data_IF_945068303088
#
_entry.id   IF_945068303088
#
_cell.length_a   1.000
_cell.length_b   1.000
_cell.length_c   1.000
_cell.angle_alpha   90.00
_cell.angle_beta   90.00
_cell.angle_gamma   90.00
#
_symmetry.space_group_name_H-M   'P 1'
#
loop_
_entity.id
_entity.type
_entity.pdbx_description
1 polymer ?
#
# COMPACT_ATOMS: atom_id res chain seq x y z
N UNK A 1 16.41 -15.40 -16.27
CA UNK A 1 17.46 -16.83 -15.70
C UNK A 1 16.28 -17.21 -14.58
N UNK A 2 15.94 -18.39 -14.18
CA UNK A 2 15.10 -19.08 -13.16
C UNK A 2 16.04 -19.51 -12.41
N UNK A 3 17.07 -18.88 -11.46
CA UNK A 3 18.07 -19.41 -10.58
C UNK A 3 16.96 -19.80 -9.51
N UNK A 4 16.67 -21.12 -9.14
CA UNK A 4 16.26 -21.82 -7.78
C UNK A 4 16.60 -22.02 -6.49
N UNK A 5 16.71 -20.11 -6.05
CA UNK A 5 17.11 -19.99 -4.49
C UNK A 5 15.81 -20.81 -3.57
N UNK A 6 15.45 -21.69 -4.45
CA UNK A 6 14.35 -22.54 -3.39
C UNK A 6 14.71 -22.75 -1.66
N UNK A 7 14.03 -21.36 -0.95
CA UNK A 7 13.87 -21.84 0.16
C UNK A 7 15.33 -22.15 1.13
N UNK A 8 16.00 -21.27 1.12
CA UNK A 8 17.46 -21.05 1.95
C UNK A 8 17.66 -22.75 2.76
N UNK A 9 18.11 -23.57 1.76
CA UNK A 9 18.92 -24.47 2.14
C UNK A 9 20.41 -23.77 2.77
N UNK A 10 20.62 -22.97 3.32
CA UNK A 10 21.52 -21.82 3.59
C UNK A 10 20.84 -21.88 5.06
N UNK A 11 19.26 -22.26 5.76
CA UNK A 11 18.87 -21.49 6.99
C UNK A 11 18.91 -22.95 7.70
N UNK A 12 19.09 -24.12 7.32
CA UNK A 12 18.80 -25.59 8.14
C UNK A 12 19.38 -26.14 9.52
N UNK A 13 20.83 -25.35 9.12
CA UNK A 13 21.84 -26.13 10.43
C UNK A 13 21.87 -24.66 11.30
N UNK A 14 21.41 -25.48 12.30
CA UNK A 14 21.37 -24.27 13.73
C UNK A 14 23.18 -24.65 14.31
N UNK A 15 24.01 -25.36 13.36
CA UNK A 15 25.58 -25.52 13.80
C UNK A 15 26.17 -24.54 14.12
N UNK A 16 26.85 -24.34 15.18
CA UNK A 16 28.06 -23.34 15.68
C UNK A 16 28.30 -22.42 14.06
N UNK A 17 28.58 -20.98 14.99
CA UNK A 17 29.61 -20.15 13.94
C UNK A 17 31.04 -20.62 14.78
N UNK A 18 31.69 -21.00 13.34
CA UNK A 18 33.13 -20.92 13.49
C UNK A 18 33.60 -20.76 12.18
N UNK A 19 34.96 -20.23 12.29
CA UNK A 19 35.73 -18.96 11.47
C UNK A 19 36.03 -20.52 10.72
N UNK A 20 36.49 -20.04 9.76
CA UNK A 20 37.10 -21.48 8.66
C UNK A 20 38.61 -21.24 8.98
N UNK A 21 39.00 -20.60 9.36
CA UNK A 21 40.93 -20.72 9.70
C UNK A 21 41.19 -21.81 10.59
N UNK A 22 41.47 -22.61 10.22
CA UNK A 22 42.11 -24.21 10.74
C UNK A 22 41.06 -24.99 10.39
N UNK A 23 39.70 -24.67 10.14
CA UNK A 23 39.01 -25.72 9.68
C UNK A 23 38.70 -26.37 8.44
N UNK A 24 39.69 -25.89 7.32
CA UNK A 24 39.38 -26.65 6.65
C UNK A 24 40.51 -27.71 6.22
N UNK A 25 41.88 -27.48 7.12
CA UNK A 25 42.97 -28.33 7.49
C UNK A 25 42.08 -29.31 7.99
N UNK A 26 41.58 -28.89 9.34
CA UNK A 26 40.67 -30.44 9.89
C UNK A 26 39.42 -31.18 8.94
N UNK A 27 39.17 -30.60 8.44
CA UNK A 27 38.10 -31.42 7.48
C UNK A 27 38.65 -31.77 6.29
N UNK A 28 39.75 -31.87 5.78
CA UNK A 28 40.69 -33.10 5.10
C UNK A 28 41.52 -33.49 5.99
N UNK A 29 40.94 -35.10 5.98
CA UNK A 29 42.03 -36.02 6.73
C UNK A 29 43.32 -36.35 6.13
N UNK A 30 44.41 -35.75 6.64
CA UNK A 30 45.53 -36.12 6.74
C UNK A 30 46.66 -34.66 6.24
N UNK A 31 48.03 -34.67 5.78
CA UNK A 31 48.65 -33.70 6.19
C UNK A 31 48.84 -33.23 4.71
N UNK A 32 47.34 -32.43 4.02
CA UNK A 32 47.39 -31.78 2.78
C UNK A 32 47.73 -30.65 2.86
N UNK A 33 48.92 -30.66 2.17
CA UNK A 33 49.37 -29.27 1.71
C UNK A 33 48.83 -28.12 0.88
N UNK A 34 47.78 -28.05 1.75
CA UNK A 34 46.11 -27.33 1.44
C UNK A 34 47.01 -25.58 1.12
N UNK A 35 48.03 -25.63 0.04
CA UNK A 35 48.79 -24.50 -0.39
C UNK A 35 48.16 -23.24 0.34
N UNK A 36 48.34 -21.94 0.61
CA UNK A 36 48.39 -20.62 1.05
C UNK A 36 46.30 -20.80 1.15
N UNK A 37 45.95 -21.48 2.53
CA UNK A 37 44.36 -21.65 2.71
C UNK A 37 43.55 -20.77 2.40
N UNK A 38 44.19 -19.08 2.20
CA UNK A 38 43.65 -17.73 1.95
C UNK A 38 43.41 -17.96 0.46
N UNK A 39 43.64 -18.55 -0.26
CA UNK A 39 43.16 -18.94 -1.53
C UNK A 39 42.30 -20.07 -2.13
N UNK A 40 42.28 -20.65 -1.08
CA UNK A 40 41.04 -21.59 -1.03
C UNK A 40 39.92 -20.96 -0.96
N UNK A 41 40.15 -20.15 0.64
CA UNK A 41 39.23 -19.35 0.81
C UNK A 41 38.52 -18.44 0.10
N UNK A 42 39.61 -17.65 -0.56
CA UNK A 42 38.76 -16.57 -2.01
C UNK A 42 38.08 -17.68 -3.21
N UNK A 43 38.78 -18.64 -3.42
CA UNK A 43 38.08 -19.40 -4.53
C UNK A 43 36.16 -19.79 -4.17
N UNK A 44 36.63 -20.51 -2.75
CA UNK A 44 35.24 -21.19 -2.38
C UNK A 44 34.09 -19.71 -2.60
N UNK A 45 34.74 -18.40 -1.84
CA UNK A 45 34.05 -17.38 -1.89
C UNK A 45 33.43 -16.91 -3.12
N UNK A 46 34.98 -16.67 -4.02
CA UNK A 46 34.18 -16.64 -5.61
C UNK A 46 33.14 -17.41 -6.36
N UNK A 47 33.18 -18.49 -5.70
CA UNK A 47 32.66 -19.84 -6.53
C UNK A 47 31.18 -19.81 -5.66
N UNK A 48 30.92 -19.51 -4.67
CA UNK A 48 29.51 -19.44 -4.16
C UNK A 48 28.71 -17.71 -4.78
N UNK A 49 29.22 -17.00 -4.78
CA UNK A 49 29.20 -15.79 -5.68
C UNK A 49 29.07 -15.78 -7.12
N UNK A 50 29.57 -16.68 -7.56
CA UNK A 50 29.43 -17.32 -8.99
C UNK A 50 28.42 -17.74 -9.64
N UNK A 51 28.01 -18.56 -8.93
CA UNK A 51 27.03 -19.94 -9.00
C UNK A 51 25.90 -19.68 -8.60
N UNK A 52 25.66 -19.04 -7.49
CA UNK A 52 23.90 -19.15 -6.96
C UNK A 52 23.80 -20.83 -6.03
N UNK A 53 25.20 -21.08 -6.00
CA UNK A 53 24.59 -22.91 -5.36
C UNK A 53 24.32 -23.36 -4.24
N UNK A 54 23.23 -24.16 -3.96
CA UNK A 54 23.02 -25.09 -3.23
C UNK A 54 24.36 -25.62 -2.31
N UNK A 55 24.17 -26.64 -1.42
CA UNK A 55 25.27 -26.94 -0.83
C UNK A 55 25.99 -27.82 -1.61
N UNK A 56 24.64 -28.79 -2.10
CA UNK A 56 25.29 -30.29 -3.10
C UNK A 56 26.20 -29.95 -4.63
N UNK A 57 25.38 -28.78 -4.64
CA UNK A 57 26.38 -27.86 -6.24
C UNK A 57 27.57 -27.72 -5.46
N UNK A 58 27.92 -26.86 -4.93
CA UNK A 58 29.31 -25.91 -4.34
C UNK A 58 30.44 -27.28 -3.61
N UNK A 59 29.49 -28.54 -3.05
CA UNK A 59 29.83 -29.69 -2.59
C UNK A 59 30.87 -30.47 -4.05
N UNK A 60 30.22 -30.58 -5.02
CA UNK A 60 30.20 -30.62 -6.49
C UNK A 60 31.75 -30.34 -7.37
N UNK A 61 31.23 -28.76 -7.15
CA UNK A 61 32.31 -27.72 -7.28
C UNK A 61 33.88 -28.15 -6.62
N UNK A 62 33.48 -27.80 -5.45
CA UNK A 62 34.92 -28.57 -4.45
C UNK A 62 35.70 -29.43 -4.84
N UNK A 63 34.93 -31.01 -4.93
CA UNK A 63 35.26 -31.82 -5.46
C UNK A 63 36.12 -32.21 -6.90
N UNK A 64 35.19 -31.34 -7.81
CA UNK A 64 36.13 -31.12 -9.19
C UNK A 64 37.57 -30.75 -9.11
N UNK A 65 37.36 -29.29 -8.12
CA UNK A 65 38.57 -28.19 -8.07
C UNK A 65 39.76 -29.16 -7.22
N UNK A 66 39.24 -30.30 -6.57
CA UNK A 66 40.50 -31.04 -5.60
C UNK A 66 41.34 -32.03 -6.68
N UNK A 67 40.19 -32.27 -7.61
CA UNK A 67 40.74 -33.15 -8.55
C UNK A 67 41.85 -32.36 -10.05
N UNK A 68 41.11 -31.31 -9.82
CA UNK A 68 42.19 -30.37 -11.17
C UNK A 68 43.32 -29.76 -10.05
N UNK A 69 43.65 -29.77 -9.03
CA UNK A 69 44.45 -29.65 -8.33
C UNK A 69 45.62 -30.57 -8.04
N UNK A 70 45.21 -31.88 -8.36
CA UNK A 70 45.53 -32.78 -7.97
C UNK A 70 45.78 -33.27 -6.74
N UNK A 71 45.10 -32.71 -5.26
CA UNK A 71 44.84 -32.76 -3.98
C UNK A 71 43.82 -34.02 -3.82
N UNK A 72 43.94 -34.90 -2.90
CA UNK A 72 43.70 -35.87 -2.24
C UNK A 72 41.74 -35.23 -1.71
N UNK A 73 41.07 -36.18 -2.74
CA UNK A 73 39.33 -35.55 -2.93
C UNK A 73 38.88 -35.85 -1.31
N UNK A 74 38.34 -34.94 -0.62
CA UNK A 74 37.37 -35.43 0.49
C UNK A 74 36.40 -35.86 0.09
N UNK A 75 36.39 -36.91 1.34
CA UNK A 75 34.80 -37.67 1.15
C UNK A 75 33.47 -36.93 1.19
N UNK A 76 32.30 -37.76 0.70
CA UNK A 76 31.29 -36.98 0.48
C UNK A 76 30.86 -35.50 1.16
N UNK A 77 30.69 -36.10 2.30
CA UNK A 77 30.39 -36.03 3.93
C UNK A 77 30.84 -34.82 4.03
N UNK A 78 32.24 -35.05 3.73
CA UNK A 78 33.19 -33.56 4.14
C UNK A 78 33.12 -32.90 3.27
N UNK A 79 32.74 -33.11 2.13
CA UNK A 79 32.73 -32.24 0.82
C UNK A 79 32.02 -31.02 1.61
N UNK A 80 30.35 -31.93 1.47
CA UNK A 80 29.42 -31.12 2.24
C UNK A 80 29.44 -30.05 3.26
N UNK A 81 30.07 -30.41 4.32
CA UNK A 81 30.40 -29.87 5.47
C UNK A 81 31.27 -28.75 5.29
N UNK A 82 32.48 -28.73 4.51
CA UNK A 82 33.37 -27.60 3.74
C UNK A 82 32.32 -26.32 2.95
N UNK A 83 31.76 -26.96 2.18
CA UNK A 83 30.75 -26.58 1.43
C UNK A 83 29.58 -25.95 2.31
N UNK A 84 29.09 -26.36 3.25
CA UNK A 84 27.96 -25.35 4.31
C UNK A 84 28.91 -24.56 5.09
N UNK A 85 30.19 -24.61 5.46
CA UNK A 85 30.99 -23.84 6.13
C UNK A 85 31.15 -22.53 5.43
N UNK A 86 31.68 -22.21 3.95
CA UNK A 86 31.91 -21.65 2.93
C UNK A 86 30.82 -21.10 3.03
N UNK A 87 30.14 -21.49 2.21
CA UNK A 87 28.53 -20.57 1.93
C UNK A 87 28.07 -19.89 3.77
N UNK A 88 28.20 -20.37 5.19
CA UNK A 88 28.10 -19.46 6.16
C UNK A 88 29.10 -18.41 6.06
N UNK A 89 30.06 -18.46 6.20
CA UNK A 89 30.87 -17.30 5.72
C UNK A 89 30.89 -16.36 4.42
N UNK A 90 30.36 -16.63 3.16
CA UNK A 90 30.00 -16.07 2.10
C UNK A 90 28.46 -15.54 2.93
N UNK A 91 27.32 -16.00 4.13
CA UNK A 91 26.43 -15.41 4.30
C UNK A 91 26.77 -13.76 5.07
N UNK A 92 27.95 -13.90 5.82
CA UNK A 92 28.55 -13.09 6.89
C UNK A 92 29.19 -12.35 6.29
N UNK A 93 29.89 -12.27 5.13
CA UNK A 93 30.29 -11.12 4.12
C UNK A 93 29.29 -10.41 3.89
N UNK A 94 27.85 -11.43 3.43
CA UNK A 94 27.01 -10.56 2.88
C UNK A 94 26.45 -9.48 3.72
N UNK A 95 26.27 -10.39 4.94
CA UNK A 95 25.55 -9.30 6.29
C UNK A 95 26.36 -8.20 6.82
N UNK A 96 27.71 -8.30 6.21
CA UNK A 96 28.60 -7.29 6.87
C UNK A 96 28.10 -5.95 5.96
N UNK A 97 28.08 -6.20 4.18
CA UNK A 97 27.94 -5.60 3.30
C UNK A 97 26.49 -4.72 3.65
N UNK A 98 25.33 -5.47 4.05
CA UNK A 98 24.29 -5.18 4.43
C UNK A 98 24.43 -3.87 5.61
N UNK A 99 25.01 -4.43 6.73
CA UNK A 99 25.25 -3.48 7.77
C UNK A 99 26.13 -2.37 7.75
N UNK A 100 26.99 -2.38 6.93
CA UNK A 100 27.60 -1.07 6.58
C UNK A 100 26.68 0.18 5.88
N UNK A 101 25.29 -0.40 5.01
CA UNK A 101 24.38 -0.20 3.87
C UNK A 101 23.71 1.01 4.98
N UNK A 102 23.37 -0.19 6.07
CA UNK A 102 22.08 0.60 6.97
C UNK A 102 22.76 2.08 8.26
N UNK A 103 23.88 1.92 8.16
CA UNK A 103 24.56 2.99 8.57
C UNK A 103 23.97 3.24 10.27
N UNK A 104 23.22 4.87 10.98
CA UNK A 104 22.92 4.85 11.77
C UNK A 104 21.34 3.60 11.96
N UNK A 105 20.82 3.77 10.77
CA UNK A 105 19.57 2.67 11.41
C UNK A 105 19.74 1.36 11.96
N UNK A 106 21.26 0.87 11.62
CA UNK A 106 21.82 -0.26 12.24
C UNK A 106 21.45 -0.19 13.91
N UNK A 107 21.18 1.17 14.84
CA UNK A 107 21.31 1.55 16.41
C UNK A 107 20.18 1.50 16.29
N UNK A 108 19.13 1.67 15.59
CA UNK A 108 17.12 1.81 15.62
C UNK A 108 17.00 0.33 15.67
N UNK A 109 17.82 -0.35 15.13
CA UNK A 109 17.53 -2.07 14.77
C UNK A 109 18.20 -2.62 16.42
N UNK A 110 19.14 -2.75 16.72
CA UNK A 110 19.95 -2.93 18.17
C UNK A 110 18.57 -2.46 19.33
N UNK A 111 18.46 -1.33 19.17
CA UNK A 111 17.39 -0.77 20.47
C UNK A 111 16.15 -1.52 20.36
N UNK A 112 15.35 -1.35 18.97
CA UNK A 112 14.13 -2.52 18.74
C UNK A 112 14.11 -3.88 19.50
N UNK A 113 15.42 -4.98 19.01
CA UNK A 113 15.97 -6.10 19.69
C UNK A 113 15.78 -6.01 21.48
N UNK A 114 16.62 -5.23 21.82
CA UNK A 114 17.06 -4.61 23.49
C UNK A 114 15.52 -4.65 23.91
N UNK A 115 14.79 -3.61 22.85
CA UNK A 115 13.04 -3.18 24.13
C UNK A 115 12.43 -5.03 24.22
N UNK A 116 13.01 -5.14 23.11
CA UNK A 116 12.03 -6.68 23.04
C UNK A 116 12.47 -7.78 24.34
N UNK A 117 14.00 -7.50 24.24
CA UNK A 117 14.50 -8.38 25.21
C UNK A 117 14.50 -8.10 26.62
N UNK A 118 13.72 -6.90 27.04
CA UNK A 118 13.59 -6.14 28.12
C UNK A 118 12.20 -6.90 28.29
N UNK A 119 11.48 -6.80 27.44
CA UNK A 119 10.03 -6.99 27.47
C UNK A 119 9.04 -5.55 27.65
N UNK A 120 9.90 -4.75 26.72
CA UNK A 120 9.06 -3.32 27.06
C UNK A 120 8.56 -3.08 25.19
N UNK A 121 9.09 -3.86 24.30
CA UNK A 121 9.21 -3.26 23.01
C UNK A 121 7.89 -4.34 22.42
N UNK A 122 6.35 -3.91 21.83
CA UNK A 122 5.57 -4.58 21.31
C UNK A 122 5.83 -4.87 19.44
N UNK A 123 7.22 -4.05 18.84
CA UNK A 123 6.75 -3.97 17.44
C UNK A 123 7.58 -5.20 17.12
N UNK A 124 8.85 -5.72 17.78
CA UNK A 124 9.70 -6.79 17.13
C UNK A 124 8.42 -8.08 17.25
N UNK A 125 7.65 -8.19 18.33
CA UNK A 125 6.75 -9.61 19.00
C UNK A 125 5.49 -9.09 17.63
N UNK A 126 5.20 -7.90 16.71
CA UNK A 126 4.47 -8.00 16.36
C UNK A 126 4.62 -8.14 14.95
N UNK A 127 6.07 -7.72 14.28
CA UNK A 127 6.69 -7.94 13.25
C UNK A 127 6.86 -9.60 13.09
N UNK A 128 7.06 -10.49 13.94
CA UNK A 128 7.40 -12.10 13.93
C UNK A 128 6.16 -12.69 13.75
N UNK A 129 4.85 -11.95 14.45
CA UNK A 129 3.43 -12.54 13.94
C UNK A 129 3.60 -12.25 12.84
N UNK A 130 2.33 -13.64 12.02
CA UNK A 130 2.21 -13.22 10.13
C UNK A 130 1.09 -12.34 10.34
N UNK A 131 0.95 -11.77 9.14
CA UNK A 131 0.00 -10.87 8.46
C UNK A 131 -0.92 -11.43 8.17
N UNK A 132 -2.08 -11.52 9.16
CA UNK A 132 -3.36 -12.30 8.81
C UNK A 132 -4.09 -11.27 7.87
N UNK A 133 -4.74 -11.97 6.81
CA UNK A 133 -5.75 -11.17 6.32
C UNK A 133 -6.43 -10.81 6.53
N UNK A 134 -7.03 -9.57 6.18
CA UNK A 134 -8.59 -8.92 6.26
C UNK A 134 -9.52 -9.34 5.76
N UNK A 135 -10.54 -9.39 6.02
CA UNK A 135 -11.71 -10.08 5.78
C UNK A 135 -12.74 -8.70 5.91
N UNK A 136 -12.57 -8.11 4.41
CA UNK A 136 -13.47 -6.76 4.43
C UNK A 136 -14.60 -7.31 4.18
N UNK A 137 -15.26 -8.39 4.80
CA UNK A 137 -16.65 -7.84 4.55
C UNK A 137 -17.04 -7.73 5.94
N UNK A 138 -16.02 -8.72 6.79
CA UNK A 138 -16.33 -8.53 8.27
C UNK A 138 -16.19 -7.17 8.63
N UNK A 139 -14.84 -6.40 8.36
CA UNK A 139 -14.56 -5.46 8.20
C UNK A 139 -15.92 -4.14 7.79
N UNK A 140 -16.26 -4.45 6.83
CA UNK A 140 -17.57 -3.61 6.38
C UNK A 140 -18.60 -3.47 7.06
N UNK A 141 -19.09 -4.71 7.50
CA UNK A 141 -19.87 -4.95 8.58
C UNK A 141 -19.92 -4.05 9.94
N UNK A 142 -18.84 -4.72 10.81
CA UNK A 142 -18.15 -3.64 11.78
C UNK A 142 -18.67 -2.25 11.57
N UNK A 143 -17.99 -1.77 10.80
CA UNK A 143 -18.17 -0.30 10.59
C UNK A 143 -19.60 0.27 10.21
N UNK A 144 -20.51 -0.26 9.56
CA UNK A 144 -21.77 -0.50 9.71
C UNK A 144 -22.24 -0.51 10.71
N UNK A 145 -22.32 -1.45 12.06
CA UNK A 145 -22.81 -2.06 13.30
C UNK A 145 -22.20 -0.45 13.87
N UNK A 146 -21.20 0.11 13.92
CA UNK A 146 -20.76 0.96 14.46
C UNK A 146 -21.63 2.46 14.03
N UNK A 147 -21.72 2.58 13.14
CA UNK A 147 -22.20 4.05 12.44
C UNK A 147 -23.54 3.30 12.46
N UNK A 148 -24.55 2.80 12.52
CA UNK A 148 -26.32 2.49 12.96
C UNK A 148 -25.82 2.98 14.47
N UNK A 149 -25.30 2.56 15.22
CA UNK A 149 -25.13 2.69 16.86
C UNK A 149 -25.00 4.33 16.81
N UNK A 150 -24.40 4.95 15.99
CA UNK A 150 -23.96 6.45 16.21
C UNK A 150 -25.12 7.07 15.92
N UNK A 151 -25.56 6.85 14.63
CA UNK A 151 -27.03 7.59 14.12
C UNK A 151 -28.47 6.92 15.24
N UNK A 152 -28.34 6.15 16.71
CA UNK A 152 -29.21 5.79 17.10
C UNK A 152 -29.00 6.95 18.50
N UNK A 153 -27.56 7.94 17.90
CA UNK A 153 -27.51 8.21 19.50
C UNK A 153 -26.80 7.30 20.53
N UNK A 154 -26.38 6.07 20.22
CA UNK A 154 -26.12 5.46 21.76
C UNK A 154 -24.38 5.33 21.71
N UNK A 155 -24.09 4.97 22.88
CA UNK A 155 -22.58 4.95 22.70
C UNK A 155 -21.86 4.21 21.90
N UNK A 156 -20.88 4.61 21.45
CA UNK A 156 -20.26 3.13 20.54
C UNK A 156 -19.73 2.38 21.71
N UNK A 157 -19.45 2.79 22.57
CA UNK A 157 -18.40 1.68 23.55
C UNK A 157 -19.28 0.83 23.70
N UNK A 158 -21.10 0.23 23.62
CA UNK A 158 -22.06 -0.83 23.67
C UNK A 158 -21.21 -1.68 22.62
N UNK A 159 -20.90 -1.29 21.89
CA UNK A 159 -20.11 -2.12 21.06
C UNK A 159 -18.97 -2.35 20.99
N UNK A 160 -18.01 -2.32 22.33
CA UNK A 160 -17.04 -2.54 22.92
C UNK A 160 -17.42 -4.10 23.46
N UNK A 161 -18.65 -4.50 23.62
CA UNK A 161 -19.19 -6.15 23.48
C UNK A 161 -19.12 -6.72 22.42
N UNK A 162 -18.88 -6.18 20.94
CA UNK A 162 -18.42 -6.32 20.29
C UNK A 162 -17.20 -6.74 19.62
N UNK A 163 -16.19 -7.90 19.87
CA UNK A 163 -15.07 -7.44 19.40
C UNK A 163 -14.65 -6.82 18.01
N UNK A 164 -14.15 -5.99 17.93
CA UNK A 164 -14.62 -5.33 16.08
C UNK A 164 -12.21 -6.00 15.82
N UNK A 165 -12.83 -7.45 15.91
CA UNK A 165 -11.42 -8.07 15.72
C UNK A 165 -10.93 -7.40 14.14
N UNK A 166 -11.16 -7.03 13.31
CA UNK A 166 -10.84 -6.57 11.47
C UNK A 166 -10.38 -5.20 12.05
N UNK A 167 -11.59 -4.29 12.39
CA UNK A 167 -10.80 -3.02 12.83
C UNK A 167 -9.99 -2.92 13.41
N UNK A 168 -9.74 -3.47 14.69
CA UNK A 168 -8.82 -3.49 15.30
C UNK A 168 -7.18 -3.96 14.49
N UNK A 169 -7.44 -5.23 14.29
CA UNK A 169 -6.28 -6.01 13.33
C UNK A 169 -5.90 -5.29 11.76
N UNK A 170 -6.37 -4.19 11.17
CA UNK A 170 -6.31 -3.07 10.19
C UNK A 170 -5.46 -1.70 10.98
N UNK A 171 -5.81 -1.04 11.80
CA UNK A 171 -5.49 -0.51 12.42
C UNK A 171 -4.23 -0.98 13.52
N UNK A 172 -4.12 -2.26 14.20
CA UNK A 172 -2.49 -2.72 14.38
C UNK A 172 -1.74 -2.98 13.08
N UNK A 173 -2.16 -3.13 11.98
CA UNK A 173 -1.28 -3.21 10.88
C UNK A 173 -0.83 -2.26 10.18
N UNK A 174 -1.42 -0.83 10.60
CA UNK A 174 -1.28 0.60 10.06
C UNK A 174 -0.32 1.14 11.38
N UNK A 175 -0.24 0.75 12.51
CA UNK A 175 0.92 1.12 13.92
C UNK A 175 2.37 0.36 13.56
N UNK A 176 2.27 -0.90 12.99
CA UNK A 176 3.22 -1.44 12.81
C UNK A 176 3.87 -0.96 11.44
N UNK A 177 3.07 -0.74 10.19
CA UNK A 177 4.20 -0.14 8.87
C UNK A 177 4.38 1.42 9.37
N UNK A 178 3.87 2.48 10.39
CA UNK A 178 4.23 3.05 10.85
C UNK A 178 5.81 3.20 11.59
N UNK A 179 5.51 2.94 12.81
CA UNK A 179 6.51 2.07 13.65
C UNK A 179 8.11 1.81 12.55
N UNK A 180 7.61 0.67 11.78
CA UNK A 180 8.66 0.25 10.71
C UNK A 180 9.20 1.42 9.89
N UNK A 181 8.41 2.49 9.97
CA UNK A 181 9.39 3.14 8.83
C UNK A 181 9.49 4.50 9.68
N UNK A 182 9.27 4.71 10.80
CA UNK A 182 10.53 5.25 11.60
C UNK A 182 11.71 5.03 11.89
N UNK A 183 11.85 3.60 12.00
CA UNK A 183 13.54 3.06 11.71
C UNK A 183 14.37 3.82 10.91
N UNK A 184 13.11 4.09 9.40
CA UNK A 184 14.35 5.10 8.43
C UNK A 184 15.31 4.11 7.80
N UNK A 185 15.09 2.91 7.77
CA UNK A 185 16.04 1.92 6.72
C UNK A 185 15.98 2.71 5.57
N UNK A 186 17.21 2.30 4.77
CA UNK A 186 17.71 2.98 3.70
C UNK A 186 16.74 2.21 2.36
N UNK A 187 16.40 2.71 1.63
CA UNK A 187 15.13 2.08 0.66
C UNK A 187 16.06 1.57 -0.11
N UNK A 188 17.29 1.07 -1.00
CA UNK A 188 18.07 0.36 -1.47
C UNK A 188 19.48 -0.78 -0.69
N UNK A 189 19.13 -0.53 0.76
CA UNK A 189 19.98 -1.56 1.48
C UNK A 189 19.80 -3.08 1.05
N UNK A 190 18.63 -3.66 0.39
CA UNK A 190 18.49 -4.73 -0.29
C UNK A 190 18.60 -4.97 -1.76
N UNK A 191 18.62 -3.39 -2.95
CA UNK A 191 18.80 -3.13 -3.77
C UNK A 191 19.39 -4.59 -5.00
N UNK A 192 20.94 -4.93 -4.38
CA UNK A 192 21.15 -5.57 -5.48
C UNK A 192 21.19 -7.47 -4.35
N UNK A 193 20.29 -7.94 -3.60
CA UNK A 193 20.14 -8.96 -3.05
C UNK A 193 18.87 -9.89 -3.71
N UNK A 194 18.82 -11.19 -4.31
CA UNK A 194 17.94 -11.68 -4.71
C UNK A 194 16.80 -11.72 -3.18
N UNK A 195 15.28 -11.56 -3.78
CA UNK A 195 14.22 -11.48 -2.83
C UNK A 195 13.87 -12.70 -2.45
N UNK A 196 14.67 -13.63 -2.64
CA UNK A 196 14.40 -14.98 -1.91
C UNK A 196 15.59 -15.30 -0.39
N UNK A 197 16.69 -14.92 -1.21
CA UNK A 197 17.59 -14.39 0.08
C UNK A 197 16.98 -13.53 1.62
N UNK A 198 16.27 -12.44 0.75
CA UNK A 198 16.00 -11.34 2.22
C UNK A 198 14.63 -11.90 2.89
N UNK A 199 14.07 -12.76 1.70
CA UNK A 199 12.51 -13.55 2.69
C UNK A 199 13.30 -14.32 3.44
N UNK A 200 14.28 -15.33 2.90
CA UNK A 200 14.73 -16.25 4.14
C UNK A 200 15.23 -15.78 5.25
N UNK A 201 15.69 -14.32 4.95
CA UNK A 201 16.72 -13.58 6.02
C UNK A 201 15.79 -13.16 7.08
N UNK A 202 14.22 -12.85 6.54
CA UNK A 202 13.25 -12.25 7.51
C UNK A 202 12.52 -13.55 8.22
N UNK A 203 12.46 -14.81 7.31
CA UNK A 203 11.77 -15.95 7.70
C UNK A 203 12.81 -16.36 9.13
N UNK A 204 13.99 -16.05 8.93
CA UNK A 204 14.90 -16.62 10.36
C UNK A 204 14.66 -15.53 11.25
N UNK A 205 14.60 -14.48 11.27
CA UNK A 205 14.20 -13.52 12.55
C UNK A 205 12.97 -13.80 12.89
N UNK A 206 11.92 -14.04 12.45
CA UNK A 206 10.77 -14.25 12.83
C UNK A 206 10.43 -15.58 13.67
N UNK A 207 11.38 -16.45 13.46
CA UNK A 207 11.42 -17.89 13.87
C UNK A 207 12.07 -17.87 15.23
N UNK A 208 13.50 -16.60 15.27
CA UNK A 208 14.74 -17.17 15.91
C UNK A 208 14.68 -16.30 17.42
N UNK A 209 14.44 -17.16 18.53
CA UNK A 209 13.82 -16.39 19.97
C UNK A 209 14.96 -15.26 20.26
N UNK A 210 14.65 -14.29 21.17
CA UNK A 210 15.18 -12.65 20.79
C UNK A 210 16.96 -13.38 21.66
N UNK A 211 16.96 -14.25 22.60
CA UNK A 211 18.41 -14.97 22.86
C UNK A 211 19.29 -15.29 21.94
N UNK A 212 18.38 -15.84 20.71
CA UNK A 212 19.54 -16.03 20.01
C UNK A 212 19.99 -15.15 19.00
N UNK A 213 19.18 -14.07 18.93
CA UNK A 213 19.17 -13.09 18.18
C UNK A 213 20.65 -12.09 18.58
N UNK A 214 20.29 -12.13 20.39
CA UNK A 214 21.44 -11.16 20.79
C UNK A 214 22.87 -11.85 20.56
N UNK A 215 22.60 -13.66 20.31
CA UNK A 215 23.79 -14.13 20.60
C UNK A 215 24.72 -14.33 18.62
N UNK A 216 23.92 -13.59 17.73
CA UNK A 216 24.60 -13.42 16.72
C UNK A 216 25.64 -12.20 16.77
N UNK A 217 26.53 -12.41 15.96
CA UNK A 217 26.92 -10.89 15.55
C UNK A 217 26.55 -10.10 14.79
N UNK A 218 27.28 -9.11 15.29
CA UNK A 218 26.21 -7.38 15.41
C UNK A 218 25.71 -7.54 13.54
N UNK A 219 26.51 -7.41 12.44
CA UNK A 219 26.40 -7.67 11.05
C UNK A 219 25.25 -8.33 10.86
N UNK A 220 25.83 -9.81 11.23
CA UNK A 220 24.05 -10.94 10.99
C UNK A 220 22.93 -10.56 11.79
N UNK A 221 22.91 -9.72 12.90
CA UNK A 221 21.85 -9.94 13.42
C UNK A 221 20.94 -8.47 13.13
N UNK A 222 21.23 -7.23 12.47
CA UNK A 222 21.32 -6.04 12.04
C UNK A 222 20.41 -6.00 10.82
N UNK A 223 21.14 -7.36 10.01
CA UNK A 223 20.77 -7.96 8.56
C UNK A 223 19.68 -8.97 8.35
N UNK A 224 19.49 -9.47 9.70
CA UNK A 224 18.36 -10.20 9.90
C UNK A 224 17.30 -9.42 10.38
N UNK A 225 17.43 -8.77 11.43
CA UNK A 225 16.54 -7.78 11.56
C UNK A 225 15.72 -6.72 10.32
N UNK A 226 16.53 -6.19 9.70
CA UNK A 226 16.54 -5.11 8.88
C UNK A 226 15.80 -6.16 7.37
N UNK A 227 15.72 -7.49 7.11
CA UNK A 227 15.18 -8.14 6.25
C UNK A 227 13.94 -8.11 6.64
N UNK A 228 13.60 -8.54 8.11
CA UNK A 228 12.01 -8.59 8.39
C UNK A 228 11.36 -7.59 8.50
N UNK A 229 11.66 -6.31 8.59
CA UNK A 229 11.15 -4.88 8.42
C UNK A 229 10.89 -4.88 7.03
N UNK A 230 11.75 -5.36 5.93
CA UNK A 230 11.66 -5.22 5.00
C UNK A 230 10.29 -5.84 4.27
N UNK A 231 10.85 -7.41 4.49
CA UNK A 231 9.47 -8.03 4.22
C UNK A 231 8.05 -8.05 5.15
N UNK A 232 7.71 -7.73 6.02
CA UNK A 232 6.75 -7.09 6.73
C UNK A 232 6.22 -5.79 6.06
N UNK A 233 7.18 -5.02 5.93
CA UNK A 233 6.43 -3.54 5.63
C UNK A 233 6.00 -3.88 3.88
N UNK A 234 6.57 -4.68 3.54
CA UNK A 234 6.21 -5.01 1.69
C UNK A 234 4.52 -5.61 2.06
N UNK A 235 4.36 -6.76 3.18
CA UNK A 235 3.06 -7.46 3.13
C UNK A 235 2.08 -6.46 3.84
N UNK A 236 2.44 -5.70 5.11
CA UNK A 236 1.43 -4.94 5.34
C UNK A 236 0.97 -3.38 4.43
N UNK A 237 2.25 -3.48 3.72
CA UNK A 237 1.45 -2.22 2.61
C UNK A 237 0.51 -3.26 1.65
N UNK A 238 0.87 -3.92 1.49
CA UNK A 238 -0.06 -4.88 0.27
C UNK A 238 -1.42 -5.22 0.83
N UNK A 239 -1.03 -5.89 2.06
CA UNK A 239 -2.54 -6.16 2.81
C UNK A 239 -3.72 -4.58 3.27
N UNK A 240 -2.46 -3.64 3.37
CA UNK A 240 -3.45 -2.24 3.48
C UNK A 240 -3.98 -1.64 2.42
N UNK A 241 -3.07 -1.30 1.34
CA UNK A 241 -3.37 -1.46 -0.04
C UNK A 241 -5.04 -2.06 -0.32
N UNK A 242 -4.83 -3.39 -0.29
CA UNK A 242 -5.97 -4.18 -0.62
C UNK A 242 -7.17 -3.70 0.17
N UNK A 243 -7.08 -3.40 1.45
CA UNK A 243 -7.97 -3.05 2.56
C UNK A 243 -8.38 -1.28 2.48
N UNK A 244 -7.60 -0.90 1.82
CA UNK A 244 -8.15 0.55 1.49
C UNK A 244 -8.92 0.28 0.17
N UNK A 245 -8.44 0.06 -0.74
CA UNK A 245 -9.23 0.15 -2.55
C UNK A 245 -10.67 -0.76 -2.17
N UNK A 246 -10.53 -1.85 -1.52
CA UNK A 246 -12.16 -2.36 -0.91
C UNK A 246 -13.01 -1.16 -0.05
N UNK A 247 -12.06 -0.55 0.93
CA UNK A 247 -13.20 0.41 1.89
C UNK A 247 -13.66 1.20 0.91
N UNK A 248 -12.69 2.34 0.12
CA UNK A 248 -13.16 3.44 -0.98
C UNK A 248 -14.21 2.45 -2.15
N UNK A 249 -13.87 1.22 -2.63
CA UNK A 249 -15.50 0.79 -3.14
C UNK A 249 -16.62 0.77 -2.55
N UNK A 250 -16.75 0.57 -0.92
CA UNK A 250 -17.65 0.24 -0.37
C UNK A 250 -18.25 2.07 -0.17
N UNK A 251 -17.40 2.57 0.30
CA UNK A 251 -17.75 4.53 0.24
C UNK A 251 -17.91 4.76 -1.10
N UNK A 252 -18.20 4.45 -2.14
CA UNK A 252 -18.64 5.11 -3.73
C UNK A 252 -19.74 4.53 -3.45
N UNK A 253 -20.06 3.33 -3.17
CA UNK A 253 -21.36 1.85 -3.26
C UNK A 253 -21.88 2.78 -2.89
N UNK A 254 -22.00 3.59 -1.56
CA UNK A 254 -23.05 4.11 -0.05
C UNK A 254 -23.38 5.58 -0.33
N UNK A 255 -22.26 5.55 -1.25
CA UNK A 255 -22.50 7.46 -2.38
C UNK A 255 -23.46 7.13 -3.60
N UNK A 256 -23.35 5.96 -4.36
CA UNK A 256 -24.13 5.79 -5.27
C UNK A 256 -25.89 5.75 -4.86
N UNK A 257 -25.69 4.77 -3.96
CA UNK A 257 -26.99 4.44 -3.28
C UNK A 257 -27.77 5.55 -2.72
N UNK A 258 -27.06 6.59 -2.46
CA UNK A 258 -27.42 7.68 -1.33
C UNK A 258 -27.97 9.08 -2.35
N UNK A 259 -27.32 8.33 -3.38
CA UNK A 259 -27.62 9.48 -5.05
C UNK A 259 -28.80 8.94 -5.10
N UNK A 260 -28.92 7.45 -5.89
CA UNK A 260 -30.00 7.01 -6.57
C UNK A 260 -31.35 7.51 -5.40
N UNK A 261 -31.92 7.01 -4.34
CA UNK A 261 -32.23 7.09 -3.47
C UNK A 261 -33.38 8.98 -3.54
N UNK A 262 -31.82 9.57 -3.30
CA UNK A 262 -32.14 10.90 -3.41
C UNK A 262 -32.74 11.47 -4.61
N UNK A 263 -32.72 10.69 -6.40
CA UNK A 263 -33.09 11.03 -7.45
C UNK A 263 -34.70 10.04 -7.38
N UNK A 264 -35.11 9.46 -7.02
CA UNK A 264 -36.17 8.83 -6.82
C UNK A 264 -37.47 9.67 -6.02
N UNK A 265 -37.03 10.61 -5.24
CA UNK A 265 -37.80 11.26 -4.23
C UNK A 265 -37.67 12.52 -5.21
N UNK A 266 -36.77 12.98 -6.05
CA UNK A 266 -37.13 14.12 -7.10
C UNK A 266 -38.59 13.96 -8.33
N UNK A 267 -38.19 12.70 -8.74
CA UNK A 267 -39.03 12.32 -9.89
C UNK A 267 -40.97 12.42 -9.85
N UNK A 268 -41.23 13.71 -9.46
CA UNK A 268 -42.35 13.73 -9.97
C UNK A 268 -42.92 14.05 -11.56
N UNK A 269 -43.35 13.52 -11.70
CA UNK A 269 -43.90 14.03 -13.35
C UNK A 269 -45.22 14.69 -12.93
N UNK A 270 -44.64 16.07 -13.79
CA UNK A 270 -45.74 16.44 -14.05
C UNK A 270 -46.38 16.62 -15.79
N UNK A 271 -47.09 15.30 -15.98
CA UNK A 271 -47.83 15.31 -16.85
C UNK A 271 -48.22 16.73 -17.95
N UNK A 272 -48.93 17.39 -17.38
CA UNK A 272 -48.84 18.67 -17.80
C UNK A 272 -46.86 19.46 -18.55
N UNK A 273 -46.28 18.85 -17.71
CA UNK A 273 -45.09 19.47 -18.36
C UNK A 273 -44.68 18.79 -19.48
N UNK A 274 -44.66 17.53 -19.51
CA UNK A 274 -44.12 16.44 -20.68
C UNK A 274 -45.23 16.81 -22.42
N UNK A 275 -46.65 17.19 -21.52
CA UNK A 275 -47.19 17.74 -22.68
C UNK A 275 -47.29 19.15 -22.78
N UNK A 276 -47.03 19.61 -22.55
CA UNK A 276 -46.54 21.35 -22.70
C UNK A 276 -45.23 21.61 -23.43
N UNK A 277 -44.14 20.75 -23.17
CA UNK A 277 -43.27 20.28 -24.08
C UNK A 277 -43.35 19.78 -25.82
N UNK A 278 -44.29 18.83 -25.38
CA UNK A 278 -44.66 18.54 -26.88
C UNK A 278 -45.88 19.52 -27.78
N UNK A 279 -46.40 20.07 -26.98
CA UNK A 279 -47.24 21.59 -27.73
C UNK A 279 -46.23 22.45 -28.28
N UNK A 280 -45.21 22.32 -27.44
CA UNK A 280 -44.24 23.94 -28.29
C UNK A 280 -43.73 23.31 -28.97
N UNK A 281 -42.71 21.66 -29.03
CA UNK A 281 -42.16 21.03 -30.10
C UNK A 281 -43.31 21.01 -31.34
N UNK A 282 -44.31 20.26 -31.16
CA UNK A 282 -45.54 20.38 -32.15
C UNK A 282 -45.26 22.22 -33.19
N UNK A 283 -46.02 23.01 -32.11
CA UNK A 283 -46.53 24.40 -32.88
C UNK A 283 -44.81 25.03 -33.29
N UNK A 284 -43.22 24.52 -32.37
CA UNK A 284 -42.35 25.23 -33.79
C UNK A 284 -41.85 23.83 -35.24
N UNK A 285 -42.72 23.01 -34.81
CA UNK A 285 -42.77 22.12 -36.02
C UNK A 285 -43.90 22.37 -37.46
N UNK A 286 -45.02 23.11 -36.91
CA UNK A 286 -45.79 23.23 -37.68
C UNK A 286 -45.68 24.62 -38.08
N UNK A 287 -45.16 25.54 -37.30
CA UNK A 287 -44.99 26.71 -37.84
C UNK A 287 -43.08 27.25 -37.72
N UNK A 288 -42.49 26.73 -38.78
CA UNK A 288 -40.84 26.43 -38.52
C UNK A 288 -40.45 27.94 -39.35
N UNK A 289 -41.27 29.19 -40.18
CA UNK A 289 -40.78 30.37 -40.69
C UNK A 289 -41.39 31.62 -39.53
N UNK A 290 -42.41 31.37 -38.67
CA UNK A 290 -42.81 32.36 -37.71
C UNK A 290 -41.90 32.27 -36.79
N UNK A 291 -42.08 33.91 -36.09
CA UNK A 291 -41.20 34.32 -35.14
C UNK A 291 -41.45 34.02 -33.69
N UNK A 292 -40.72 33.36 -33.24
CA UNK A 292 -40.62 32.60 -31.77
C UNK A 292 -42.01 33.05 -30.87
N UNK A 293 -42.44 34.71 -31.00
CA UNK A 293 -43.48 35.51 -30.20
C UNK A 293 -44.88 35.08 -30.76
N UNK A 294 -44.91 34.40 -32.26
CA UNK A 294 -46.37 34.36 -32.94
C UNK A 294 -46.27 32.85 -32.56
N UNK A 295 -45.22 31.96 -32.82
CA UNK A 295 -45.78 30.47 -33.05
C UNK A 295 -45.74 30.02 -31.22
N UNK A 296 -44.97 30.26 -30.26
CA UNK A 296 -44.43 29.46 -28.81
C UNK A 296 -45.61 30.45 -27.95
N UNK A 297 -45.57 31.71 -28.21
CA UNK A 297 -46.09 32.22 -26.92
C UNK A 297 -47.57 32.00 -26.81
N UNK A 298 -48.58 31.67 -27.61
CA UNK A 298 -49.77 31.30 -27.84
C UNK A 298 -50.31 30.45 -26.88
N UNK A 299 -49.09 28.99 -27.17
CA UNK A 299 -48.80 27.97 -26.49
C UNK A 299 -48.71 27.92 -24.83
N UNK A 300 -47.49 28.50 -24.66
CA UNK A 300 -47.05 29.04 -23.49
C UNK A 300 -46.69 30.32 -23.42
N UNK A 301 -47.71 31.15 -22.28
CA UNK A 301 -48.00 32.26 -22.19
C UNK A 301 -46.58 32.62 -21.54
N UNK A 302 -45.72 34.17 -21.49
CA UNK A 302 -44.51 34.86 -21.39
C UNK A 302 -44.49 34.06 -19.57
N UNK A 303 -45.13 34.82 -18.90
CA UNK A 303 -45.41 34.54 -17.39
C UNK A 303 -45.30 32.86 -16.95
N UNK A 304 -45.93 32.37 -17.82
CA UNK A 304 -45.88 30.72 -17.55
C UNK A 304 -44.36 30.19 -17.98
N UNK A 305 -43.58 30.78 -19.06
CA UNK A 305 -42.53 30.29 -19.67
C UNK A 305 -40.80 30.68 -18.21
N UNK A 306 -41.33 31.95 -18.11
CA UNK A 306 -40.71 32.52 -17.00
C UNK A 306 -40.67 32.02 -14.89
N UNK A 307 -42.11 31.41 -14.89
CA UNK A 307 -42.32 30.61 -13.79
C UNK A 307 -41.80 28.75 -14.07
N UNK A 308 -41.71 28.57 -15.19
CA UNK A 308 -41.17 27.37 -15.43
C UNK A 308 -39.88 27.12 -15.58
N UNK A 309 -39.02 28.64 -15.87
CA UNK A 309 -37.83 28.55 -15.86
C UNK A 309 -37.00 29.19 -14.04
N UNK A 310 -37.93 29.59 -13.94
CA UNK A 310 -37.54 29.19 -12.09
C UNK A 310 -37.66 28.19 -11.64
N UNK A 311 -39.14 27.71 -11.65
CA UNK A 311 -38.91 26.50 -11.11
C UNK A 311 -37.63 24.91 -11.69
N UNK A 312 -37.25 25.21 -12.83
CA UNK A 312 -36.06 24.47 -13.10
C UNK A 312 -34.95 24.76 -12.35
N UNK A 313 -34.31 26.08 -12.31
CA UNK A 313 -33.71 26.57 -11.75
C UNK A 313 -34.00 26.24 -9.87
N UNK A 314 -34.81 26.02 -9.10
CA UNK A 314 -35.27 26.00 -8.19
C UNK A 314 -35.20 24.26 -8.00
N UNK A 315 -35.37 23.74 -9.00
CA UNK A 315 -35.48 21.78 -9.04
C UNK A 315 -33.86 21.91 -8.79
N UNK A 316 -32.71 22.36 -10.13
CA UNK A 316 -31.87 22.19 -10.31
C UNK A 316 -30.64 22.62 -8.39
N UNK A 317 -31.14 23.16 -8.16
CA UNK A 317 -30.53 23.87 -6.84
C UNK A 317 -30.88 22.52 -5.21
N UNK A 318 -32.21 22.24 -5.73
CA UNK A 318 -33.00 21.24 -4.76
C UNK A 318 -32.30 19.66 -5.17
N UNK A 319 -31.81 19.27 -6.54
CA UNK A 319 -31.01 18.08 -6.51
C UNK A 319 -29.38 18.61 -6.35
N UNK A 320 -29.08 19.27 -6.56
CA UNK A 320 -27.67 19.93 -5.88
C UNK A 320 -27.42 19.75 -4.96
N UNK A 321 -28.10 20.11 -3.66
CA UNK A 321 -28.52 20.19 -2.52
C UNK A 321 -28.45 18.82 -2.06
N UNK A 322 -29.25 17.64 -2.20
CA UNK A 322 -29.57 16.64 -2.22
C UNK A 322 -28.04 15.60 -2.51
N UNK A 323 -27.91 15.74 -3.35
CA UNK A 323 -26.90 15.35 -4.07
C UNK A 323 -25.60 15.54 -3.02
N UNK A 324 -25.61 17.02 -3.10
CA UNK A 324 -24.34 17.41 -1.83
C UNK A 324 -24.62 16.58 0.16
N UNK A 325 -25.94 16.42 -0.11
CA UNK A 325 -26.11 15.90 1.82
C UNK A 325 -26.22 14.34 1.37
N UNK A 326 -26.33 13.57 0.16
CA UNK A 326 -25.80 11.88 0.03
C UNK A 326 -24.37 12.31 0.00
N UNK A 327 -23.46 12.88 -0.74
CA UNK A 327 -21.93 12.91 -0.37
C UNK A 327 -21.47 12.74 1.05
N UNK A 328 -21.97 13.84 1.39
CA UNK A 328 -21.64 14.41 3.05
C UNK A 328 -21.96 12.99 4.36
N UNK A 329 -23.17 12.48 4.02
CA UNK A 329 -23.60 11.65 4.64
C UNK A 329 -22.48 10.07 4.18
N UNK A 330 -22.28 9.92 3.23
CA UNK A 330 -21.71 8.76 2.71
C UNK A 330 -20.31 8.64 3.37
N UNK A 331 -19.55 9.89 3.53
CA UNK A 331 -18.35 10.51 3.92
C UNK A 331 -18.38 10.83 5.93
N UNK A 332 -18.91 9.64 6.47
CA UNK A 332 -19.05 9.60 7.97
C UNK A 332 -18.20 9.98 8.95
N UNK A 333 -18.32 10.12 10.20
CA UNK A 333 -16.91 10.84 11.00
C UNK A 333 -16.27 9.20 11.31
N UNK A 334 -16.71 8.07 11.00
CA UNK A 334 -16.51 6.74 11.20
C UNK A 334 -15.19 6.31 10.30
N UNK A 335 -15.55 6.90 8.84
CA UNK A 335 -14.49 6.41 8.05
C UNK A 335 -13.37 7.40 7.93
N UNK A 336 -14.00 9.14 8.37
CA UNK A 336 -13.21 10.01 8.09
C UNK A 336 -11.67 9.25 9.08
N UNK A 337 -12.27 9.03 10.20
CA UNK A 337 -10.93 8.38 11.35
C UNK A 337 -10.61 7.55 10.85
N UNK A 338 -11.01 6.56 10.06
CA UNK A 338 -10.40 5.71 9.78
C UNK A 338 -9.25 5.58 8.95
N UNK A 339 -9.74 6.34 7.57
CA UNK A 339 -8.93 6.87 6.29
C UNK A 339 -7.67 7.49 7.16
N UNK A 340 -7.90 8.61 8.11
CA UNK A 340 -6.88 9.09 8.35
C UNK A 340 -5.47 8.21 8.63
N UNK A 341 -5.54 7.22 9.48
CA UNK A 341 -5.06 5.97 10.25
C UNK A 341 -4.37 5.67 9.31
N UNK A 342 -4.67 5.14 8.28
CA UNK A 342 -4.32 4.29 6.65
C UNK A 342 -3.87 4.76 6.08
N UNK A 343 -4.05 6.08 5.41
CA UNK A 343 -3.87 7.01 4.39
C UNK A 343 -2.71 7.09 5.19
N UNK A 344 -2.33 8.34 6.45
CA UNK A 344 -1.30 8.74 6.85
C UNK A 344 -0.07 7.10 7.26
N UNK A 345 -0.57 6.30 7.46
CA UNK A 345 0.63 4.83 7.34
C UNK A 345 0.94 4.52 5.66
N UNK A 346 0.25 5.01 4.55
CA UNK A 346 0.64 4.22 3.43
C UNK A 346 1.54 6.16 2.73
N UNK A 347 2.29 5.35 1.78
CA UNK A 347 3.13 6.35 0.93
C UNK A 347 2.30 6.23 -0.68
N UNK A 348 1.80 7.30 -1.22
CA UNK A 348 1.21 7.17 -2.73
C UNK A 348 2.45 8.23 -3.44
N UNK A 349 2.55 7.49 -4.38
CA UNK A 349 3.50 7.77 -5.52
C UNK A 349 2.93 7.84 -7.44
N UNK A 350 3.32 8.58 -8.23
CA UNK A 350 2.89 8.54 -9.35
C UNK A 350 4.43 8.89 -10.55
N UNK A 351 4.15 8.17 -11.57
CA UNK A 351 5.12 8.77 -12.59
C UNK A 351 4.14 9.51 -13.70
N UNK A 352 2.64 10.04 -13.58
CA UNK A 352 1.97 10.39 -14.36
C UNK A 352 2.00 11.60 -13.77
N UNK A 353 2.37 12.88 -14.61
CA UNK A 353 1.95 14.38 -14.15
C UNK A 353 0.94 14.43 -13.97
N UNK A 354 -0.43 13.97 -14.97
CA UNK A 354 -1.44 13.53 -14.62
C UNK A 354 -2.50 13.70 -12.99
N UNK A 355 -1.79 12.99 -12.40
CA UNK A 355 -1.91 12.95 -11.20
C UNK A 355 -1.52 13.55 -9.93
N UNK A 356 -0.51 14.48 -10.18
CA UNK A 356 -0.04 15.14 -9.41
C UNK A 356 -1.06 16.20 -8.74
N UNK A 357 -1.84 16.66 -9.00
CA UNK A 357 -3.36 17.38 -9.13
C UNK A 357 -4.00 16.74 -7.46
N UNK A 358 -4.31 15.31 -7.81
CA UNK A 358 -4.53 14.27 -7.04
C UNK A 358 -3.59 13.91 -5.63
N UNK A 359 -2.51 14.16 -5.69
CA UNK A 359 -1.83 13.50 -4.96
C UNK A 359 -1.35 14.97 -3.78
N UNK A 360 -1.36 16.21 -4.61
CA UNK A 360 -1.28 17.44 -3.98
C UNK A 360 -2.39 17.77 -2.70
N UNK A 361 -3.96 16.98 -3.63
CA UNK A 361 -5.06 17.04 -2.63
C UNK A 361 -5.00 15.81 -1.79
N UNK A 362 -4.52 14.81 -2.02
CA UNK A 362 -4.31 13.79 -0.52
C UNK A 362 -3.29 14.34 0.50
N UNK A 363 -1.84 15.11 0.10
CA UNK A 363 -1.09 15.57 0.82
C UNK A 363 -1.65 16.43 1.67
N UNK A 364 -2.73 17.37 0.92
CA UNK A 364 -3.65 18.28 2.11
C UNK A 364 -4.09 17.46 2.58
N UNK A 365 -4.65 16.77 2.74
CA UNK A 365 -5.76 15.61 3.42
C UNK A 365 -4.99 15.34 4.46
N UNK A 366 -4.06 14.68 4.28
CA UNK A 366 -3.28 13.56 5.11
C UNK A 366 -2.81 14.72 5.83
N UNK A 367 -2.58 16.24 5.57
CA UNK A 367 -2.43 17.02 6.52
C UNK A 367 -2.78 17.24 7.41
N UNK A 368 -3.85 18.27 6.84
CA UNK A 368 -5.39 18.26 7.85
C UNK A 368 -5.81 17.29 8.98
N UNK A 369 -5.27 16.04 8.26
CA UNK A 369 -5.68 14.68 9.87
C UNK A 369 -4.41 14.58 10.64
N UNK A 370 -3.76 15.25 10.44
CA UNK A 370 -2.88 15.63 11.52
C UNK A 370 -2.48 16.68 12.30
N UNK A 371 -2.83 18.03 11.76
CA UNK A 371 -2.82 19.28 12.28
C UNK A 371 -3.60 20.11 13.15
N UNK A 372 -4.55 19.38 13.53
CA UNK A 372 -6.29 20.10 14.08
C UNK A 372 -7.02 20.56 12.83
N UNK A 373 -8.36 19.98 13.23
CA UNK A 373 -9.77 20.05 12.48
C UNK A 373 -9.39 21.41 12.17
N UNK A 374 -9.56 21.65 11.04
CA UNK A 374 -10.48 22.87 10.78
C UNK A 374 -11.96 22.68 10.96
N UNK A 375 -12.49 23.46 11.71
CA UNK A 375 -13.71 23.55 11.83
C UNK A 375 -14.77 24.77 11.01
N UNK A 376 -14.26 23.96 9.62
CA UNK A 376 -15.14 24.76 8.92
C UNK A 376 -15.84 23.87 7.41
N UNK A 377 -16.82 24.44 7.18
CA UNK A 377 -17.63 23.50 6.43
C UNK A 377 -17.22 23.68 4.94
N UNK A 378 -16.47 24.41 4.66
CA UNK A 378 -15.68 24.80 3.55
C UNK A 378 -14.59 25.59 3.85
N UNK A 379 -13.58 25.06 2.78
CA UNK A 379 -12.17 25.88 2.68
C UNK A 379 -11.97 27.37 2.56
N UNK A 380 -10.83 27.68 3.01
CA UNK A 380 -11.02 29.02 3.28
C UNK A 380 -10.85 29.77 2.05
N UNK A 381 -11.03 30.68 1.61
CA UNK A 381 -11.46 31.75 0.33
C UNK A 381 -9.66 31.41 0.00
N UNK A 382 -9.35 31.16 -1.21
CA UNK A 382 -7.87 31.18 -1.66
C UNK A 382 -7.10 30.02 -1.66
N UNK A 383 -7.53 29.33 -0.64
CA UNK A 383 -7.11 27.81 -0.74
C UNK A 383 -6.34 27.09 -2.02
N UNK A 384 -7.12 26.67 -2.78
CA UNK A 384 -6.34 26.47 -4.05
C UNK A 384 -6.66 25.39 -4.65
N UNK A 385 -7.79 24.50 -4.22
CA UNK A 385 -7.84 23.35 -3.98
C UNK A 385 -8.02 22.69 -5.76
N UNK A 386 -7.24 21.84 -5.65
CA UNK A 386 -7.37 21.43 -7.35
C UNK A 386 -8.61 20.76 -7.93
N UNK A 387 -9.20 21.10 -8.48
CA UNK A 387 -10.91 20.95 -9.21
C UNK A 387 -10.85 19.73 -10.05
N UNK A 388 -9.56 20.06 -11.26
CA UNK A 388 -9.13 19.03 -12.52
C UNK A 388 -8.90 17.73 -12.08
N UNK A 389 -9.20 17.08 -12.69
CA UNK A 389 -9.06 16.10 -12.74
C UNK A 389 -8.93 14.58 -11.42
N UNK A 390 -9.49 16.15 -10.48
CA UNK A 390 -9.71 15.40 -8.96
C UNK A 390 -10.79 15.24 -8.34
N UNK A 391 -12.10 15.93 -8.94
CA UNK A 391 -13.70 15.60 -8.68
C UNK A 391 -14.18 15.03 -10.06
N UNK A 392 -15.07 14.45 -9.69
CA UNK A 392 -15.82 13.82 -10.97
C UNK A 392 -16.61 14.92 -11.37
N UNK A 393 -16.72 14.89 -13.09
CA UNK A 393 -17.86 16.26 -13.39
C UNK A 393 -19.14 15.84 -13.06
N UNK A 394 -19.97 15.08 -12.90
CA UNK A 394 -20.65 14.73 -12.51
C UNK A 394 -21.24 15.57 -10.86
N UNK A 395 -20.36 15.22 -10.33
CA UNK A 395 -20.10 15.38 -8.44
C UNK A 395 -19.43 17.31 -7.98
N UNK A 396 -19.37 17.74 -9.40
CA UNK A 396 -18.93 19.18 -9.28
C UNK A 396 -19.69 20.26 -8.56
N UNK A 397 -20.94 20.23 -9.30
CA UNK A 397 -21.63 21.28 -8.86
C UNK A 397 -22.31 20.55 -7.60
N UNK A 398 -22.14 19.70 -6.93
CA UNK A 398 -22.40 19.07 -5.10
C UNK A 398 -21.44 19.80 -4.29
N UNK A 399 -20.25 20.33 -4.76
CA UNK A 399 -19.03 20.29 -4.24
C UNK A 399 -18.41 21.87 -4.26
N UNK A 400 -18.73 22.51 -5.00
CA UNK A 400 -18.35 24.06 -5.11
C UNK A 400 -20.00 24.41 -4.97
N UNK A 401 -19.91 25.60 -4.11
CA UNK A 401 -21.05 26.68 -4.13
C UNK A 401 -21.11 27.48 -5.38
N UNK A 402 -22.50 28.12 -5.23
CA UNK A 402 -22.48 29.31 -6.54
C UNK A 402 -21.76 30.34 -6.14
N UNK A 403 -21.47 30.33 -4.71
CA UNK A 403 -19.87 31.84 -5.20
C UNK A 403 -18.73 31.03 -5.26
N UNK A 404 -18.29 30.18 -5.41
CA UNK A 404 -17.22 29.22 -5.76
C UNK A 404 -16.35 28.44 -4.52
N UNK A 405 -17.30 28.76 -3.18
CA UNK A 405 -16.34 28.23 -2.38
C UNK A 405 -16.37 26.61 -2.45
N UNK A 406 -15.70 25.87 -2.23
CA UNK A 406 -15.41 24.32 -1.98
C UNK A 406 -15.80 23.66 -0.56
N UNK A 407 -16.53 22.96 -0.68
CA UNK A 407 -17.31 22.43 0.28
C UNK A 407 -16.47 20.87 0.82
N UNK A 408 -15.65 20.89 1.87
CA UNK A 408 -14.38 20.25 2.58
C UNK A 408 -14.89 18.70 2.01
N UNK A 409 -15.86 18.28 3.33
CA UNK A 409 -16.53 16.68 3.19
C UNK A 409 -16.48 16.08 1.95
N UNK A 410 -17.89 16.72 0.67
CA UNK A 410 -17.90 16.54 -0.68
C UNK A 410 -16.92 16.44 -1.29
N UNK A 411 -15.92 17.01 -0.82
CA UNK A 411 -14.28 17.19 -2.00
C UNK A 411 -13.14 15.82 -1.31
N UNK A 412 -12.98 16.00 -0.03
CA UNK A 412 -12.52 14.96 0.74
C UNK A 412 -12.87 13.75 -0.14
N UNK A 413 -14.33 13.55 -0.14
CA UNK A 413 -15.10 12.31 -0.27
C UNK A 413 -14.53 12.23 -1.78
N UNK A 414 -14.86 13.18 -2.98
CA UNK A 414 -13.95 12.81 -4.06
C UNK A 414 -12.56 12.86 -4.41
N UNK A 415 -11.62 13.23 -3.74
CA UNK A 415 -10.29 12.73 -3.51
C UNK A 415 -10.25 11.47 -3.43
N UNK A 416 -10.74 10.80 -2.31
CA UNK A 416 -10.86 9.51 -1.52
C UNK A 416 -11.29 8.56 -3.06
N UNK A 417 -12.57 8.97 -3.76
CA UNK A 417 -13.06 7.98 -4.97
C UNK A 417 -12.05 8.56 -6.27
N UNK A 418 -11.89 9.58 -6.48
CA UNK A 418 -10.71 9.14 -7.39
C UNK A 418 -9.18 8.90 -6.92
N UNK A 419 -8.73 8.86 -5.98
CA UNK A 419 -7.77 7.86 -5.40
C UNK A 419 -8.00 6.58 -5.58
N UNK A 420 -9.01 5.93 -5.65
CA UNK A 420 -9.19 4.69 -6.07
C UNK A 420 -9.45 4.37 -7.33
N UNK A 421 -9.67 5.30 -8.13
CA UNK A 421 -9.82 5.13 -9.56
C UNK A 421 -8.57 4.65 -10.21
N UNK A 422 -7.27 5.49 -9.39
CA UNK A 422 -6.02 5.71 -9.99
C UNK A 422 -5.51 5.03 -9.06
N UNK A 423 -5.65 4.33 -8.25
CA UNK A 423 -4.59 3.23 -7.56
C UNK A 423 -5.01 1.85 -8.27
N UNK A 424 -6.58 1.47 -9.04
CA UNK A 424 -7.09 0.70 -9.98
C UNK A 424 -6.40 0.49 -10.56
N UNK A 425 -6.27 1.60 -11.50
CA UNK A 425 -5.51 1.94 -12.97
C UNK A 425 -4.11 2.03 -12.94
N UNK A 426 -3.08 1.40 -11.80
CA UNK A 426 -2.06 1.82 -11.42
C UNK A 426 -1.50 2.93 -11.90
N UNK A 427 -1.79 3.96 -12.24
CA UNK A 427 -1.38 5.52 -12.14
C UNK A 427 -0.98 5.84 -11.19
N UNK A 428 -1.43 5.60 -9.90
CA UNK A 428 -0.90 6.07 -8.37
C UNK A 428 -0.59 4.45 -7.47
N UNK A 429 0.46 4.44 -7.19
CA UNK A 429 1.47 2.67 -6.46
C UNK A 429 1.75 3.49 -5.23
N UNK A 430 1.47 2.73 -4.35
CA UNK A 430 2.13 2.89 -3.25
C UNK A 430 3.95 2.68 -3.20
N UNK A 431 4.45 3.08 -2.16
CA UNK A 431 5.57 2.99 -2.10
C UNK A 431 5.93 1.80 -1.33
N UNK A 432 7.04 1.00 -1.27
CA UNK A 432 7.29 -0.76 -0.59
C UNK A 432 6.28 -1.83 -1.04
N UNK A 433 5.18 -0.88 -1.51
CA UNK A 433 4.35 -2.70 -1.76
C UNK A 433 4.94 -3.59 -3.08
N UNK A 434 4.31 -4.71 -3.53
CA UNK A 434 4.67 -5.70 -4.16
C UNK A 434 3.35 -5.79 -5.25
N UNK A 435 2.64 -5.81 -4.95
CA UNK A 435 1.35 -5.68 -5.97
C UNK A 435 0.54 -4.30 -5.96
N UNK A 436 0.70 -3.66 -5.02
CA UNK A 436 0.68 -2.34 -4.86
C UNK A 436 1.43 -1.59 -5.28
N UNK A 437 3.01 -1.57 -5.84
CA UNK A 437 3.84 -1.06 -6.07
C UNK A 437 4.20 -0.86 -7.24
N UNK A 438 5.46 -0.19 -7.81
CA UNK A 438 5.64 0.63 -9.14
C UNK A 438 5.04 -0.30 -9.92
N UNK A 439 4.80 0.34 -11.11
CA UNK A 439 4.03 -0.63 -12.07
C UNK A 439 5.70 -1.13 -12.99
N UNK A 440 5.58 -2.28 -13.44
CA UNK A 440 6.46 -2.53 -14.57
C UNK A 440 6.58 -1.04 -15.79
N UNK A 441 7.64 -0.58 -16.18
CA UNK A 441 7.88 0.27 -17.25
C UNK A 441 7.04 -0.27 -18.86
N UNK A 442 5.97 0.26 -19.16
CA UNK A 442 5.69 0.20 -20.48
C UNK A 442 6.34 -0.41 -21.49
N UNK A 443 6.27 -1.34 -21.95
CA UNK A 443 7.48 -1.42 -23.06
C UNK A 443 6.81 -0.26 -24.38
N UNK A 444 7.87 0.39 -24.32
CA UNK A 444 8.03 1.62 -25.42
C UNK A 444 7.19 1.01 -26.19
N UNK A 445 6.15 1.17 -27.12
CA UNK A 445 5.56 0.86 -28.52
C UNK A 445 6.72 1.34 -29.54
N UNK A 446 7.01 0.66 -30.02
CA UNK A 446 7.80 1.04 -30.66
C UNK A 446 7.51 1.24 -32.18
N UNK A 447 7.91 1.72 -32.68
CA UNK A 447 8.14 2.59 -33.54
C UNK A 447 7.38 2.10 -34.78
N UNK A 448 6.43 2.36 -35.26
CA UNK A 448 5.58 1.33 -36.23
C UNK A 448 5.92 2.15 -37.63
N UNK A 449 7.08 1.81 -37.73
CA UNK A 449 7.80 2.22 -39.39
C UNK A 449 7.13 0.84 -40.12
N UNK A 450 6.83 0.94 -40.64
CA UNK A 450 5.81 0.33 -42.02
C UNK A 450 5.08 0.61 -43.16
#
# INVERSE_FOLDING_TARGET
MNVGFAASEFTRDTAGFLFLEGQLVEAFDGPVDVGDERQWLAWLAAESARSGCGREQLATALVAHCHDEGIQVPGPDQARCVAANALQDFEVLLCHRVADRLGDAAEQLEELLAEAAAGRGWLLAELRSEVGPIDLRSLVRELDDIMSLQALGLPTDLAAGSDHCWLRALLTEAEKLTAVRRLRLPADVFADFPAELVAAWGARAAGAQTGELQALPRAVRVTLLSALCEVRRAEITDLLGHALVGLLHQIRARAELRLGAAADDVSLPSPMRDVLLLKLVEAAVEHPDDTVRAALFPVAGEQLLRQLMLDSAARVAERTRRKRTALRGAYSACHQQLFRLVLASLEFRSRDVDCWPLLAALGELIGDYTACWGTGRFYEPGHGAPLEDVVPPEWRAAVVDREGRVERIAYEFCVLVSLRDRLCSRQVYLADARRWGEPPAAPSAGGRTG
#
